data_IF_956227458368
#
_entry.id   IF_956227458368
#
_cell.length_a   1.000
_cell.length_b   1.000
_cell.length_c   1.000
_cell.angle_alpha   90.00
_cell.angle_beta   90.00
_cell.angle_gamma   90.00
#
_symmetry.space_group_name_H-M   'P 1'
#
loop_
_entity.id
_entity.type
_entity.pdbx_description
1 polymer ?
#
# COMPACT_ATOMS: atom_id res chain seq x y z
N UNK A 1 -0.37 -10.09 -6.95
CA UNK A 1 -0.27 -11.21 -5.87
C UNK A 1 0.53 -12.51 -6.91
N UNK A 2 -0.46 -12.79 -7.68
CA UNK A 2 -0.47 -13.92 -8.47
C UNK A 2 1.20 -13.84 -9.11
N UNK A 3 0.80 -12.80 -10.32
CA UNK A 3 2.39 -12.48 -10.76
C UNK A 3 3.63 -12.84 -9.81
N UNK A 4 3.77 -12.55 -8.44
CA UNK A 4 4.74 -12.72 -7.65
C UNK A 4 5.08 -14.06 -7.58
N UNK A 5 3.77 -14.35 -6.66
CA UNK A 5 3.66 -15.89 -6.97
C UNK A 5 4.16 -16.77 -7.89
N UNK A 6 3.82 -16.21 -9.77
CA UNK A 6 4.29 -17.12 -10.53
C UNK A 6 6.10 -16.94 -10.60
N UNK A 7 6.44 -15.78 -10.60
CA UNK A 7 7.69 -15.33 -10.63
C UNK A 7 8.70 -16.02 -10.33
N UNK A 8 7.93 -16.32 -8.80
CA UNK A 8 8.67 -17.36 -7.56
C UNK A 8 8.89 -18.57 -8.00
N UNK A 9 7.44 -18.94 -8.12
CA UNK A 9 7.78 -20.54 -9.31
C UNK A 9 8.34 -20.63 -10.01
N UNK A 10 8.99 -19.89 -10.94
CA UNK A 10 9.90 -19.89 -12.29
C UNK A 10 10.76 -20.13 -11.45
N UNK A 11 11.22 -19.06 -10.69
CA UNK A 11 12.76 -19.16 -10.15
C UNK A 11 13.42 -20.32 -9.57
N UNK A 12 12.36 -20.82 -8.46
CA UNK A 12 12.48 -21.88 -7.69
C UNK A 12 12.29 -22.97 -8.42
N UNK A 13 11.66 -23.02 -9.63
CA UNK A 13 11.33 -24.16 -10.55
C UNK A 13 10.30 -25.12 -9.47
N UNK A 14 9.85 -25.13 -8.88
CA UNK A 14 9.03 -25.43 -7.76
C UNK A 14 7.39 -24.97 -7.36
N UNK A 15 6.54 -25.51 -7.18
CA UNK A 15 4.95 -24.74 -6.50
C UNK A 15 5.45 -24.15 -5.30
N UNK A 16 5.15 -23.17 -5.17
CA UNK A 16 4.99 -22.62 -3.72
C UNK A 16 3.58 -22.01 -3.68
N UNK A 17 3.39 -22.19 -1.70
CA UNK A 17 2.21 -21.85 -1.12
C UNK A 17 1.95 -20.42 -1.22
N UNK A 18 1.09 -20.19 -1.09
CA UNK A 18 0.48 -19.11 -1.16
C UNK A 18 1.50 -18.28 0.51
N UNK A 19 0.90 -19.44 1.32
CA UNK A 19 1.01 -19.01 2.87
C UNK A 19 2.79 -18.29 2.71
N UNK A 20 3.67 -19.14 1.74
CA UNK A 20 4.89 -19.37 1.77
C UNK A 20 5.22 -18.14 0.91
N UNK A 21 4.86 -17.63 -0.20
CA UNK A 21 4.79 -16.26 -0.67
C UNK A 21 4.72 -14.93 -0.22
N UNK A 22 3.71 -15.14 0.73
CA UNK A 22 2.95 -13.95 1.98
C UNK A 22 4.31 -13.96 3.11
N UNK A 23 4.72 -14.99 3.54
CA UNK A 23 5.72 -14.56 4.37
C UNK A 23 7.04 -14.39 3.99
N UNK A 24 7.36 -14.65 3.05
CA UNK A 24 8.25 -14.15 2.16
C UNK A 24 8.53 -13.23 2.32
N UNK A 25 7.08 -12.36 1.23
CA UNK A 25 7.18 -10.92 1.21
C UNK A 25 6.96 -9.80 2.29
N UNK A 26 6.53 -10.40 3.64
CA UNK A 26 6.31 -9.68 4.59
C UNK A 26 7.57 -9.74 5.33
N UNK A 27 8.45 -10.60 5.20
CA UNK A 27 9.72 -10.33 6.26
C UNK A 27 10.84 -9.37 5.54
N UNK A 28 10.30 -9.23 4.14
CA UNK A 28 11.11 -8.19 3.75
C UNK A 28 10.41 -7.11 3.49
N UNK A 29 9.54 -6.83 4.46
CA UNK A 29 8.94 -5.44 4.51
C UNK A 29 8.10 -5.35 3.45
N UNK A 30 8.00 -5.74 2.50
CA UNK A 30 7.23 -5.63 1.32
C UNK A 30 5.59 -5.55 1.58
N UNK A 31 5.45 -4.22 1.93
CA UNK A 31 4.07 -3.59 1.81
C UNK A 31 3.92 -3.15 0.22
N UNK A 32 2.76 -3.39 -0.16
CA UNK A 32 2.01 -3.38 -1.68
C UNK A 32 2.23 -1.62 -1.34
N UNK A 33 2.57 -0.78 -1.97
CA UNK A 33 2.58 0.43 -2.46
C UNK A 33 1.55 0.59 -3.09
N UNK A 34 0.03 0.44 -2.51
CA UNK A 34 -0.41 0.95 -3.12
C UNK A 34 -0.99 2.40 -3.71
N UNK A 35 -1.34 2.83 -4.36
CA UNK A 35 -1.01 4.22 -4.87
C UNK A 35 -1.87 4.99 -3.77
N UNK A 36 -1.16 5.70 -2.93
CA UNK A 36 -1.83 6.52 -1.94
C UNK A 36 -3.44 7.07 -2.61
N UNK A 37 -4.27 6.37 -1.70
CA UNK A 37 -5.44 6.72 -2.27
C UNK A 37 -5.92 8.02 -1.98
N UNK A 38 -5.71 9.20 -2.41
CA UNK A 38 -6.60 9.83 -2.74
C UNK A 38 -7.82 9.75 -2.74
N UNK A 39 -8.71 10.26 -2.19
CA UNK A 39 -9.77 9.50 -2.28
C UNK A 39 -10.89 10.37 -3.71
N UNK A 40 -10.82 9.31 -4.51
CA UNK A 40 -11.79 10.52 -6.01
C UNK A 40 -12.62 11.38 -5.95
N UNK A 41 -13.22 11.36 -4.47
CA UNK A 41 -14.39 12.75 -4.32
C UNK A 41 -13.39 13.54 -2.86
N UNK A 42 -12.00 13.22 -3.22
CA UNK A 42 -11.32 14.17 -2.07
C UNK A 42 -11.46 15.91 -2.66
N UNK A 43 -12.89 16.27 -2.26
CA UNK A 43 -12.81 17.93 -2.43
C UNK A 43 -11.45 18.76 -1.59
N UNK A 44 -10.51 18.80 -2.37
CA UNK A 44 -9.53 20.01 -1.98
C UNK A 44 -9.61 20.92 -1.95
N UNK A 45 -10.90 21.86 -2.31
CA UNK A 45 -11.01 23.17 -1.97
C UNK A 45 -12.16 22.93 -0.82
N UNK A 46 -12.96 21.98 -0.47
CA UNK A 46 -13.63 22.28 0.95
C UNK A 46 -13.16 21.76 1.84
N UNK A 47 -11.36 21.13 1.83
CA UNK A 47 -10.30 20.88 2.87
C UNK A 47 -9.69 21.98 2.58
N UNK A 48 -9.25 23.08 2.43
CA UNK A 48 -8.58 23.88 2.44
C UNK A 48 -9.40 25.13 3.01
N UNK A 49 -10.51 25.27 2.87
CA UNK A 49 -11.79 26.02 3.33
C UNK A 49 -12.09 25.67 5.14
N UNK A 50 -11.89 23.92 4.98
CA UNK A 50 -12.40 23.75 6.48
C UNK A 50 -11.03 23.81 7.36
N UNK A 51 -10.14 24.22 7.03
CA UNK A 51 -8.59 24.24 7.83
C UNK A 51 -8.80 25.36 8.72
N UNK A 52 -9.08 24.46 10.28
CA UNK A 52 -9.50 25.79 11.39
C UNK A 52 -8.07 26.11 11.39
N UNK A 53 -7.98 27.39 11.32
CA UNK A 53 -6.94 28.12 12.32
C UNK A 53 -6.77 28.55 13.62
N UNK A 54 -6.70 27.83 14.31
CA UNK A 54 -6.36 28.20 15.89
C UNK A 54 -5.25 28.80 16.19
N UNK A 55 -5.83 29.83 16.06
CA UNK A 55 -4.94 30.92 16.72
C UNK A 55 -4.57 31.00 18.02
N UNK A 56 -3.47 30.76 18.44
CA UNK A 56 -2.83 30.44 19.85
C UNK A 56 -2.71 31.55 20.16
N UNK A 57 -3.44 32.69 21.12
CA UNK A 57 -3.15 34.41 21.32
C UNK A 57 -2.01 33.76 22.03
N UNK A 58 -0.81 34.69 22.34
CA UNK A 58 0.62 34.86 22.79
C UNK A 58 0.06 35.77 24.47
#
# INVERSE_FOLDING_TARGET
MSEIKQALDSRLKRKTSLAATYNLLHRHGWRKLAPDKRHPKADVPAQDEWKKNFAIPS
#
